data_IF_641381497095
#
_entry.id   IF_641381497095
#
_cell.length_a   1.000
_cell.length_b   1.000
_cell.length_c   1.000
_cell.angle_alpha   90.00
_cell.angle_beta   90.00
_cell.angle_gamma   90.00
#
_symmetry.space_group_name_H-M   'P 1'
#
loop_
_entity.id
_entity.type
_entity.pdbx_description
1 polymer ?
#
# COMPACT_ATOMS: atom_id res chain seq x y z
N UNK A 1 8.85 -17.29 -8.21
CA UNK A 1 8.60 -18.92 -7.31
C UNK A 1 7.31 -18.58 -6.80
N UNK A 2 6.51 -19.71 -6.77
CA UNK A 2 4.95 -19.56 -6.58
C UNK A 2 4.88 -19.51 -4.65
N UNK A 3 4.10 -19.09 -4.75
CA UNK A 3 3.91 -18.84 -3.06
C UNK A 3 4.82 -17.73 -2.55
N UNK A 4 5.70 -16.43 -3.19
CA UNK A 4 6.06 -15.89 -2.25
C UNK A 4 5.58 -14.54 -2.32
N UNK A 5 5.20 -13.80 -1.04
CA UNK A 5 4.07 -12.88 -1.02
C UNK A 5 4.79 -11.40 -1.74
N UNK A 6 4.09 -10.54 -2.71
CA UNK A 6 4.47 -9.71 -3.52
C UNK A 6 3.35 -8.58 -3.25
N UNK A 7 3.73 -7.67 -3.43
CA UNK A 7 3.01 -6.26 -3.42
C UNK A 7 1.44 -6.06 -4.00
N UNK A 8 1.55 -7.19 -4.99
CA UNK A 8 0.00 -6.75 -5.70
C UNK A 8 -0.65 -8.26 -4.37
N UNK A 9 -0.18 -9.17 -3.91
CA UNK A 9 -1.05 -9.58 -2.92
C UNK A 9 -1.19 -9.00 -1.87
N UNK A 10 -0.67 -8.08 -1.59
CA UNK A 10 -0.53 -6.88 -0.18
C UNK A 10 -2.11 -5.96 -0.36
N UNK A 11 -1.66 -5.36 -1.91
CA UNK A 11 -2.98 -4.35 -2.70
C UNK A 11 -3.97 -5.21 -2.60
N UNK A 12 -3.94 -6.15 -2.94
CA UNK A 12 -5.25 -7.08 -3.20
C UNK A 12 -6.33 -7.51 -1.99
N UNK A 13 -5.35 -7.55 -0.82
CA UNK A 13 -5.93 -7.94 0.44
C UNK A 13 -6.32 -6.72 1.15
N UNK A 14 -5.88 -5.55 0.98
CA UNK A 14 -6.23 -5.05 1.36
C UNK A 14 -7.66 -3.92 0.81
N UNK A 15 -7.19 -3.72 -0.56
CA UNK A 15 -8.66 -3.43 -1.41
C UNK A 15 -9.76 -4.31 -0.88
N UNK A 16 -9.69 -5.50 -0.97
CA UNK A 16 -10.75 -6.13 -0.38
C UNK A 16 -11.58 -5.80 0.69
N UNK A 17 -10.50 -5.87 1.57
CA UNK A 17 -10.76 -5.70 2.98
C UNK A 17 -11.45 -4.21 3.61
N UNK A 18 -10.72 -3.80 2.94
CA UNK A 18 -11.53 -1.98 2.70
C UNK A 18 -12.80 -1.97 2.07
N UNK A 19 -13.10 -2.43 1.13
CA UNK A 19 -14.25 -2.95 0.71
C UNK A 19 -15.49 -3.44 0.91
N UNK A 20 -15.04 -4.38 1.38
CA UNK A 20 -15.84 -5.43 2.46
C UNK A 20 -16.23 -4.53 3.46
N UNK A 21 -15.07 -4.07 4.20
CA UNK A 21 -15.75 -3.62 6.05
C UNK A 21 -16.46 -2.41 5.69
N UNK A 22 -16.06 -1.43 4.66
CA UNK A 22 -16.45 0.32 4.32
C UNK A 22 -17.11 0.07 3.56
N UNK A 23 -17.70 -0.34 2.46
CA UNK A 23 -18.19 -0.86 0.90
C UNK A 23 -17.03 0.66 -0.25
N UNK A 24 -17.56 0.69 -1.47
CA UNK A 24 -16.69 1.27 -2.76
C UNK A 24 -16.45 3.09 -1.81
N UNK A 25 -16.97 3.43 -0.86
CA UNK A 25 -16.88 4.92 -0.57
C UNK A 25 -15.74 4.93 0.35
N UNK A 26 -14.79 3.82 0.80
CA UNK A 26 -14.43 3.97 1.96
C UNK A 26 -13.33 4.87 2.10
N UNK A 27 -13.03 5.67 0.94
CA UNK A 27 -11.73 6.87 0.96
C UNK A 27 -12.13 8.00 1.70
N UNK A 28 -14.33 8.00 1.46
CA UNK A 28 -14.10 9.43 2.10
C UNK A 28 -15.00 9.21 3.28
N UNK A 29 -15.15 8.24 4.11
CA UNK A 29 -15.76 7.83 4.70
C UNK A 29 -14.81 7.10 5.91
N UNK A 30 -13.57 6.97 5.45
CA UNK A 30 -12.56 6.24 6.73
C UNK A 30 -11.62 7.01 7.31
N UNK A 31 -11.22 7.49 8.31
CA UNK A 31 -10.30 8.17 8.84
C UNK A 31 -8.77 7.82 8.04
N UNK A 32 -7.60 9.02 7.17
CA UNK A 32 -6.77 8.73 6.82
C UNK A 32 -5.53 7.76 7.59
N UNK A 33 -5.82 7.93 8.52
CA UNK A 33 -5.11 7.19 9.79
C UNK A 33 -5.09 5.54 9.93
N UNK A 34 -6.44 5.60 9.90
CA UNK A 34 -6.75 3.81 10.07
C UNK A 34 -6.14 3.42 8.98
N UNK A 35 -6.54 4.20 7.41
CA UNK A 35 -6.45 3.61 6.22
C UNK A 35 -5.09 2.87 6.64
N UNK A 36 -4.15 4.22 6.76
CA UNK A 36 -2.31 3.95 6.90
C UNK A 36 -2.13 2.84 7.78
N UNK A 37 -2.39 2.92 8.57
CA UNK A 37 -2.64 2.03 9.55
C UNK A 37 -3.04 0.19 9.69
N UNK A 38 -4.21 0.18 8.54
CA UNK A 38 -4.39 -0.84 8.01
C UNK A 38 -3.30 -1.56 6.76
N UNK A 39 -3.09 -0.32 6.35
CA UNK A 39 -2.01 -0.66 4.76
C UNK A 39 -0.63 -0.74 5.51
N UNK A 40 -0.39 -0.83 6.50
CA UNK A 40 0.80 -1.17 7.32
C UNK A 40 0.73 -2.72 7.48
N UNK A 41 -0.15 -2.73 8.35
CA UNK A 41 -0.36 -3.90 9.14
C UNK A 41 -0.22 -4.94 7.78
N UNK A 42 -0.80 -5.07 6.80
CA UNK A 42 -0.96 -5.90 5.31
C UNK A 42 0.38 -6.20 5.15
N UNK A 43 0.99 -5.02 4.84
CA UNK A 43 2.27 -5.05 4.24
C UNK A 43 3.55 -6.09 4.86
N UNK A 44 3.49 -5.10 6.41
CA UNK A 44 4.08 -6.14 7.77
C UNK A 44 3.55 -7.83 7.51
N UNK A 45 2.41 -8.04 7.46
CA UNK A 45 2.24 -9.57 7.27
C UNK A 45 2.24 -10.17 6.14
N UNK A 46 2.73 -9.67 4.96
CA UNK A 46 3.20 -10.11 3.88
C UNK A 46 4.63 -10.27 3.86
N UNK A 47 5.30 -10.33 4.68
CA UNK A 47 7.04 -9.93 4.68
C UNK A 47 7.22 -8.42 4.77
N UNK A 48 6.47 -7.53 4.43
CA UNK A 48 7.37 -6.36 3.71
C UNK A 48 8.13 -5.89 4.84
N UNK A 49 9.16 -5.29 4.14
CA UNK A 49 10.53 -4.39 4.90
C UNK A 49 10.59 -2.80 4.83
N UNK A 50 10.49 -2.32 5.58
CA UNK A 50 10.72 -0.82 5.35
C UNK A 50 12.45 -0.27 4.58
N UNK A 51 11.87 0.05 3.51
CA UNK A 51 12.81 0.73 2.91
C UNK A 51 13.23 2.01 2.81
N UNK A 52 12.63 2.90 3.43
CA UNK A 52 12.68 4.03 4.11
C UNK A 52 11.15 5.34 4.02
N UNK A 53 11.54 6.23 3.76
CA UNK A 53 10.09 6.97 3.55
C UNK A 53 10.91 8.21 2.19
N UNK A 54 10.27 7.67 1.34
CA UNK A 54 10.21 9.17 0.48
C UNK A 54 8.97 10.01 0.43
N UNK A 55 9.69 11.32 0.52
CA UNK A 55 8.80 12.70 0.45
C UNK A 55 8.49 12.34 -1.00
N UNK A 56 7.10 11.60 -1.23
CA UNK A 56 6.13 11.71 -2.78
C UNK A 56 5.43 13.14 -2.77
N UNK A 57 5.76 13.52 -4.03
CA UNK A 57 5.19 14.62 -3.88
C UNK A 57 3.47 14.75 -4.34
N UNK A 58 2.87 13.88 -4.82
CA UNK A 58 1.90 13.50 -4.73
C UNK A 58 1.03 13.26 -3.60
N UNK A 59 2.19 12.24 -2.48
CA UNK A 59 1.15 11.88 -1.20
C UNK A 59 1.22 13.41 -0.08
N UNK A 60 1.00 13.96 0.13
CA UNK A 60 1.21 15.02 0.49
C UNK A 60 1.20 14.43 2.33
N UNK A 61 2.11 14.25 2.65
CA UNK A 61 2.60 13.98 3.52
C UNK A 61 3.31 11.95 3.87
N UNK A 62 4.34 11.72 3.63
CA UNK A 62 5.36 10.98 4.65
C UNK A 62 4.31 9.63 4.17
N UNK A 63 4.76 8.83 2.98
CA UNK A 63 4.62 7.65 2.23
C UNK A 63 5.65 6.56 3.26
N UNK A 64 5.34 5.52 3.43
CA UNK A 64 6.22 4.89 4.08
C UNK A 64 6.77 3.70 2.50
N UNK A 65 7.47 3.32 2.12
CA UNK A 65 8.40 2.42 1.39
C UNK A 65 8.76 1.16 1.36
N UNK A 66 7.77 0.37 1.25
CA UNK A 66 7.99 -1.11 1.23
C UNK A 66 8.91 -1.87 0.59
N UNK A 67 9.14 -2.95 1.23
CA UNK A 67 9.93 -3.62 -0.67
C UNK A 67 9.56 -5.35 0.79
N UNK A 68 8.82 -6.09 -0.43
CA UNK A 68 8.63 -7.55 -0.33
C UNK A 68 9.85 -8.53 -0.85
N UNK A 69 9.77 -10.07 -0.38
CA UNK A 69 10.53 -10.82 -0.42
C UNK A 69 10.93 -11.29 -2.04
N UNK A 70 9.74 -10.87 -2.56
CA UNK A 70 10.15 -10.85 -4.60
C UNK A 70 10.87 -9.89 -4.44
N UNK A 71 11.26 -8.26 -4.10
CA UNK A 71 11.92 -7.14 -4.69
C UNK A 71 11.10 -6.53 -4.68
N UNK A 72 9.24 -7.08 -4.94
CA UNK A 72 8.49 -5.51 -5.12
C UNK A 72 8.26 -4.49 -4.56
N UNK A 73 7.57 -3.72 -4.65
CA UNK A 73 7.61 -2.60 -3.51
C UNK A 73 6.09 -1.99 -3.82
N UNK A 74 5.99 -1.42 -2.84
CA UNK A 74 4.55 -0.92 -2.30
C UNK A 74 4.85 0.50 -1.17
N UNK A 75 3.98 1.45 -1.66
CA UNK A 75 3.74 2.91 -0.91
C UNK A 75 2.47 2.45 0.12
N UNK A 76 2.38 2.55 1.79
CA UNK A 76 1.37 2.88 2.70
C UNK A 76 1.52 4.06 2.92
N UNK A 77 0.20 4.86 3.04
CA UNK A 77 0.30 5.97 3.69
C UNK A 77 -1.81 6.58 3.69
N UNK A 78 -1.54 8.02 3.72
CA UNK A 78 -3.12 8.37 4.30
C UNK A 78 -4.15 8.07 3.44
N UNK A 79 -3.97 7.17 2.20
CA UNK A 79 -4.46 7.02 0.66
C UNK A 79 -4.75 5.83 0.44
N UNK A 80 -4.08 4.63 1.63
CA UNK A 80 -3.74 3.39 1.63
C UNK A 80 -2.84 2.69 1.20
N UNK A 81 -2.64 1.47 0.45
CA UNK A 81 -1.68 0.83 -0.36
C UNK A 81 -1.53 1.33 -1.97
N UNK A 82 -0.55 1.32 -1.90
CA UNK A 82 0.14 1.92 -3.59
C UNK A 82 0.90 1.28 -4.22
N UNK A 83 1.46 0.53 -5.22
CA UNK A 83 2.06 -0.07 -6.04
C UNK A 83 3.31 0.86 -6.73
N UNK A 84 4.64 0.36 -6.80
CA UNK A 84 5.54 1.03 -7.72
C UNK A 84 5.00 0.68 -9.02
N UNK A 85 4.56 -0.28 -9.94
CA UNK A 85 4.25 -0.17 -11.06
C UNK A 85 3.48 0.31 -11.08
N UNK A 86 2.16 1.03 -10.58
CA UNK A 86 1.57 2.09 -10.88
C UNK A 86 1.95 3.65 -10.86
N UNK A 87 3.38 3.67 -10.79
CA UNK A 87 3.42 5.19 -10.40
C UNK A 87 4.62 5.45 -11.75
N UNK A 88 5.34 4.65 -12.40
CA UNK A 88 5.80 4.55 -13.52
C UNK A 88 5.15 4.90 -15.11
N UNK A 89 3.78 4.60 -14.99
CA UNK A 89 2.74 4.98 -16.39
C UNK A 89 2.52 6.53 -16.54
N UNK A 90 3.11 7.10 -15.60
CA UNK A 90 2.58 9.00 -15.62
C UNK A 90 3.75 9.46 -15.83
N UNK A 91 4.74 9.13 -16.24
CA UNK A 91 6.38 9.56 -16.39
C UNK A 91 6.87 9.55 -18.07
N UNK A 92 5.69 8.72 -19.00
CA UNK A 92 6.22 8.78 -20.27
C UNK A 92 5.11 9.70 -21.24
#
# INVERSE_FOLDING_TARGET
>A
MPGTPTACHAYNLFSLTMESRYGSAWRSCVAPEAIANLADEIVQGFGGRTAGSLPVPEMDRSATVWQFPDGSRAHTGRFGLRREDDSEEKAA
#
